data_IF_976565912360
#
_entry.id   IF_976565912360
#
_cell.length_a   1.000
_cell.length_b   1.000
_cell.length_c   1.000
_cell.angle_alpha   90.00
_cell.angle_beta   90.00
_cell.angle_gamma   90.00
#
_symmetry.space_group_name_H-M   'P 1'
#
loop_
_entity.id
_entity.type
_entity.pdbx_description
1 polymer ?
#
# COMPACT_ATOMS: atom_id res chain seq x y z
N UNK A 1 13.28 13.14 -15.64
CA UNK A 1 13.02 12.42 -16.91
C UNK A 1 12.04 11.19 -16.80
N UNK A 2 10.91 11.75 -17.35
CA UNK A 2 9.41 11.65 -17.01
C UNK A 2 8.99 11.03 -18.86
N UNK A 3 9.48 11.43 -19.71
CA UNK A 3 9.39 11.13 -21.18
C UNK A 3 10.21 10.50 -21.80
N UNK A 4 10.67 9.74 -21.76
CA UNK A 4 11.55 8.64 -22.49
C UNK A 4 10.44 7.74 -22.71
N UNK A 5 9.83 7.73 -24.66
CA UNK A 5 9.62 7.06 -24.98
C UNK A 5 9.49 5.62 -24.93
N UNK A 6 8.34 4.92 -24.85
CA UNK A 6 8.18 3.38 -23.97
C UNK A 6 9.41 2.50 -25.09
N UNK A 7 10.38 1.92 -24.73
CA UNK A 7 11.13 0.98 -24.93
C UNK A 7 10.22 -0.04 -25.93
N UNK A 8 11.20 -0.52 -27.32
CA UNK A 8 11.12 -1.95 -27.42
C UNK A 8 10.91 -3.09 -26.22
N UNK A 9 12.01 -2.91 -25.32
CA UNK A 9 12.33 -3.89 -24.38
C UNK A 9 11.68 -3.44 -23.19
N UNK A 10 10.55 -2.93 -22.53
CA UNK A 10 9.40 -2.73 -22.32
C UNK A 10 8.34 -3.36 -22.33
N UNK A 11 8.29 -3.79 -23.62
CA UNK A 11 7.20 -4.10 -24.37
C UNK A 11 7.36 -5.79 -24.56
N UNK A 12 8.74 -6.12 -24.25
CA UNK A 12 8.84 -7.82 -24.29
C UNK A 12 8.98 -7.92 -22.68
N UNK A 13 8.56 -7.71 -21.79
CA UNK A 13 8.66 -7.61 -20.46
C UNK A 13 7.05 -8.61 -20.51
N UNK A 14 6.95 -9.88 -19.77
CA UNK A 14 5.81 -10.63 -19.58
C UNK A 14 5.02 -9.99 -19.16
N UNK A 15 3.41 -10.37 -20.01
CA UNK A 15 2.12 -10.20 -19.17
C UNK A 15 1.67 -10.40 -17.50
N UNK A 16 2.31 -11.99 -17.59
CA UNK A 16 2.03 -12.41 -16.45
C UNK A 16 2.44 -12.06 -15.04
N UNK A 17 3.32 -11.07 -15.41
CA UNK A 17 4.04 -10.71 -14.03
C UNK A 17 2.66 -9.24 -14.06
N UNK A 18 2.72 -8.64 -14.96
CA UNK A 18 1.96 -7.37 -14.52
C UNK A 18 0.31 -8.14 -14.42
N UNK A 19 0.05 -8.87 -14.53
CA UNK A 19 -1.86 -10.12 -13.86
C UNK A 19 -0.92 -10.51 -12.64
N UNK A 20 0.30 -10.46 -12.47
CA UNK A 20 0.76 -10.93 -10.68
C UNK A 20 0.43 -9.33 -9.58
N UNK A 21 0.76 -8.65 -10.25
CA UNK A 21 0.98 -7.49 -9.57
C UNK A 21 -0.81 -6.90 -9.25
N UNK A 22 -1.85 -7.07 -10.01
CA UNK A 22 -3.25 -6.69 -10.61
C UNK A 22 -3.64 -7.54 -9.34
N UNK A 23 -3.38 -8.95 -9.41
CA UNK A 23 -4.29 -9.80 -8.77
C UNK A 23 -3.98 -9.53 -7.04
N UNK A 24 -2.70 -9.50 -6.84
CA UNK A 24 -2.40 -9.27 -5.37
C UNK A 24 -3.18 -7.89 -5.10
N UNK A 25 -2.98 -6.82 -5.67
CA UNK A 25 -4.04 -5.43 -5.27
C UNK A 25 -5.39 -6.05 -5.26
N UNK A 26 -6.32 -6.29 -6.22
CA UNK A 26 -7.66 -6.96 -6.31
C UNK A 26 -7.96 -7.75 -5.60
N UNK A 27 -6.90 -8.70 -4.78
CA UNK A 27 -7.74 -9.45 -3.30
C UNK A 27 -7.29 -8.49 -2.12
N UNK A 28 -6.37 -7.21 -2.54
CA UNK A 28 -6.03 -7.06 -0.96
C UNK A 28 -7.24 -6.09 -0.65
N UNK A 29 -7.62 -5.51 -2.11
CA UNK A 29 -9.13 -4.56 -2.00
C UNK A 29 -10.30 -5.78 -1.38
N UNK A 30 -10.36 -6.08 -2.04
CA UNK A 30 -11.57 -7.39 -1.73
C UNK A 30 -11.84 -8.04 -0.69
N UNK A 31 -10.51 -8.68 -0.05
CA UNK A 31 -10.74 -8.81 1.31
C UNK A 31 -10.99 -7.60 2.78
N UNK A 32 -10.86 -6.65 1.72
CA UNK A 32 -10.68 -5.29 2.92
C UNK A 32 -11.90 -5.20 2.70
N UNK A 33 -12.70 -5.17 1.55
CA UNK A 33 -13.88 -4.62 1.50
C UNK A 33 -14.87 -4.93 2.55
N UNK A 34 -15.13 -6.12 2.26
CA UNK A 34 -15.78 -6.96 3.52
C UNK A 34 -15.99 -6.79 4.98
N UNK A 35 -14.88 -6.68 5.49
CA UNK A 35 -15.05 -6.39 6.83
C UNK A 35 -14.88 -5.03 7.24
N UNK A 36 -14.94 -4.51 5.94
CA UNK A 36 -14.66 -2.94 6.35
C UNK A 36 -16.20 -1.94 6.27
N UNK A 37 -17.39 -2.80 5.87
CA UNK A 37 -19.01 -2.77 6.03
C UNK A 37 -19.03 -3.12 7.69
N UNK A 38 -18.24 -3.63 8.58
CA UNK A 38 -18.58 -4.14 9.68
C UNK A 38 -17.36 -3.55 10.84
N UNK A 39 -16.27 -2.48 10.46
CA UNK A 39 -15.88 -1.99 11.55
C UNK A 39 -15.98 -0.61 11.60
N UNK A 40 -15.59 -0.38 12.73
CA UNK A 40 -16.06 1.35 12.17
C UNK A 40 -14.92 1.99 11.78
N UNK A 41 -14.77 3.28 11.09
CA UNK A 41 -14.13 3.85 10.05
C UNK A 41 -12.86 4.04 11.04
N UNK A 42 -11.99 4.54 11.92
CA UNK A 42 -11.14 4.78 12.47
C UNK A 42 -10.46 3.14 12.57
N UNK A 43 -11.01 2.16 12.54
CA UNK A 43 -10.79 0.87 13.61
C UNK A 43 -10.13 0.12 11.75
N UNK A 44 -10.97 0.60 10.87
CA UNK A 44 -10.64 -0.14 9.41
C UNK A 44 -9.14 0.51 8.94
N UNK A 45 -8.97 2.31 9.36
CA UNK A 45 -7.79 2.97 8.90
C UNK A 45 -6.64 2.22 10.02
N UNK A 46 -7.09 1.97 11.27
CA UNK A 46 -5.76 1.11 11.94
C UNK A 46 -5.45 0.30 11.70
N UNK A 47 -6.21 -0.91 10.70
CA UNK A 47 -6.07 -2.26 10.20
C UNK A 47 -5.14 -2.02 8.99
N UNK A 48 -5.69 -1.23 8.44
CA UNK A 48 -5.02 -0.90 7.18
C UNK A 48 -3.12 0.17 7.53
N UNK A 49 -3.52 0.22 8.53
CA UNK A 49 -1.68 0.75 8.59
C UNK A 49 -1.05 -0.51 9.18
N UNK A 50 -1.13 -1.85 9.37
CA UNK A 50 -0.33 -2.89 9.48
C UNK A 50 0.28 -3.03 8.29
N UNK A 51 -0.14 -2.78 7.28
CA UNK A 51 0.72 -2.77 5.71
C UNK A 51 1.83 -2.17 6.26
N UNK A 52 2.61 -1.47 6.77
CA UNK A 52 3.71 -0.92 6.93
C UNK A 52 4.95 -2.00 8.13
N UNK A 53 4.28 -2.91 8.93
CA UNK A 53 5.22 -3.60 9.30
C UNK A 53 5.09 -5.02 8.51
N UNK A 54 3.68 -5.16 7.42
CA UNK A 54 3.98 -6.64 6.78
C UNK A 54 4.68 -6.02 5.54
N UNK A 55 4.33 -4.88 4.94
CA UNK A 55 5.57 -4.25 3.95
C UNK A 55 7.12 -4.43 4.08
N UNK A 56 7.34 -3.99 5.53
CA UNK A 56 8.78 -4.28 5.95
C UNK A 56 9.28 -5.85 5.94
N UNK A 57 8.42 -6.41 6.20
CA UNK A 57 9.00 -7.86 6.74
C UNK A 57 9.01 -8.60 4.91
N UNK A 58 8.03 -8.15 4.03
CA UNK A 58 7.64 -8.71 2.84
C UNK A 58 9.34 -8.03 1.89
N UNK A 59 9.39 -6.90 2.02
CA UNK A 59 10.65 -6.12 1.68
C UNK A 59 12.28 -7.13 2.29
N UNK A 60 12.17 -7.21 3.70
CA UNK A 60 13.56 -8.13 4.13
C UNK A 60 13.41 -9.16 3.46
N UNK A 61 12.62 -10.21 3.25
CA UNK A 61 12.54 -11.65 2.35
C UNK A 61 12.41 -11.36 1.19
N UNK A 62 12.02 -10.57 0.60
CA UNK A 62 11.86 -10.70 -1.17
C UNK A 62 12.91 -10.09 -1.66
N UNK A 63 13.16 -8.63 -1.21
CA UNK A 63 14.07 -7.56 -1.80
C UNK A 63 15.69 -7.78 -1.28
N UNK A 64 15.42 -8.66 -0.05
CA UNK A 64 16.69 -8.72 1.03
C UNK A 64 17.44 -7.54 1.23
N UNK A 65 16.43 -6.56 1.78
CA UNK A 65 16.82 -5.26 2.31
C UNK A 65 17.43 -5.52 3.79
N UNK A 66 18.03 -4.62 3.69
CA UNK A 66 18.83 -4.36 5.01
C UNK A 66 18.92 -3.06 6.00
N UNK A 67 18.22 -2.90 7.17
CA UNK A 67 17.91 -1.84 7.92
C UNK A 67 18.86 -1.46 8.94
N UNK A 68 19.97 -0.70 8.90
CA UNK A 68 20.46 0.23 10.22
C UNK A 68 19.57 0.60 10.78
N UNK A 69 20.18 0.92 12.35
CA UNK A 69 19.44 1.13 13.51
C UNK A 69 18.49 2.09 13.58
N UNK A 70 18.89 3.17 12.48
CA UNK A 70 17.98 3.95 12.58
C UNK A 70 16.70 4.04 11.80
N UNK A 71 16.47 3.03 10.91
CA UNK A 71 15.60 2.39 10.14
C UNK A 71 14.72 1.59 11.33
N UNK A 72 15.05 1.04 12.10
CA UNK A 72 14.41 1.00 13.28
C UNK A 72 13.82 1.77 14.06
N UNK A 73 14.61 2.46 14.73
CA UNK A 73 14.20 3.33 15.25
C UNK A 73 12.87 4.20 14.90
N UNK A 74 12.74 4.75 13.28
CA UNK A 74 11.78 5.22 12.69
C UNK A 74 10.79 5.04 12.41
N UNK A 75 10.92 3.36 12.62
CA UNK A 75 9.71 2.07 12.37
C UNK A 75 8.99 2.44 13.73
N UNK A 76 9.65 2.17 14.86
CA UNK A 76 9.00 1.86 16.44
C UNK A 76 8.38 3.44 16.58
N UNK A 77 8.68 4.53 16.07
CA UNK A 77 8.27 6.26 16.65
C UNK A 77 7.11 5.90 15.65
N UNK A 78 7.21 5.43 14.47
CA UNK A 78 5.97 5.29 13.27
C UNK A 78 4.60 4.11 14.17
N UNK A 79 5.15 3.35 14.36
CA UNK A 79 4.07 2.14 15.25
C UNK A 79 3.82 3.18 16.27
N UNK A 80 4.11 3.21 17.08
CA UNK A 80 3.65 4.11 18.22
C UNK A 80 3.10 5.49 18.01
N UNK A 81 3.28 6.38 16.64
CA UNK A 81 2.67 7.24 16.71
C UNK A 81 1.32 6.86 16.14
N UNK A 82 0.90 5.61 15.41
CA UNK A 82 -0.13 5.24 14.98
C UNK A 82 -0.76 4.80 15.71
N UNK A 83 -0.36 4.01 17.34
CA UNK A 83 -0.91 3.75 18.14
C UNK A 83 -1.37 4.48 19.09
N UNK A 84 -0.85 5.41 19.42
CA UNK A 84 -1.02 6.78 20.06
C UNK A 84 -2.35 7.82 18.90
N UNK A 85 -2.71 7.98 18.20
CA UNK A 85 -3.81 8.47 17.26
C UNK A 85 -5.02 7.53 17.58
N UNK A 86 -4.84 6.04 17.36
CA UNK A 86 -5.81 5.18 17.23
C UNK A 86 -6.37 5.14 18.75
N UNK A 87 -5.86 5.13 19.77
CA UNK A 87 -5.81 4.47 21.19
C UNK A 87 -6.99 5.32 21.47
N UNK A 88 -7.76 6.68 21.26
CA UNK A 88 -9.36 7.10 21.82
C UNK A 88 -9.86 6.17 21.04
N UNK A 89 -10.06 5.68 19.42
CA UNK A 89 -10.93 4.92 19.19
C UNK A 89 -11.27 3.41 19.59
N UNK A 90 -9.93 3.25 20.21
CA UNK A 90 -10.06 1.89 20.81
C UNK A 90 -10.51 2.01 22.79
N UNK A 91 -9.85 2.65 23.03
CA UNK A 91 -10.63 3.11 24.38
C UNK A 91 -11.60 3.72 24.30
N UNK A 92 -12.20 4.47 23.81
CA UNK A 92 -13.73 4.81 23.98
C UNK A 92 -14.24 3.90 23.10
N UNK A 93 -14.76 2.63 24.25
CA UNK A 93 -15.89 1.63 23.96
C UNK A 93 -17.10 1.96 23.30
N UNK A 94 -17.09 2.70 21.74
CA UNK A 94 -17.99 1.79 20.70
C UNK A 94 -17.65 0.63 20.01
N UNK A 95 -17.94 -0.36 21.27
CA UNK A 95 -18.12 -1.44 20.57
C UNK A 95 -19.46 -1.72 20.22
N UNK A 96 -19.86 -1.19 19.24
CA UNK A 96 -21.14 -1.26 18.72
C UNK A 96 -21.41 -2.18 18.59
N UNK A 97 -22.56 -3.29 19.26
CA UNK A 97 -22.56 -4.99 19.02
C UNK A 97 -21.60 -6.20 19.60
N UNK A 98 -22.38 -6.52 20.62
CA UNK A 98 -21.95 -7.52 21.37
C UNK A 98 -21.76 -8.96 20.29
N UNK A 99 -21.05 -8.67 19.53
CA UNK A 99 -20.76 -9.84 18.39
C UNK A 99 -19.52 -10.76 18.26
N UNK A 100 -19.92 -12.07 18.55
CA UNK A 100 -18.51 -13.21 18.96
C UNK A 100 -17.65 -13.07 17.62
N UNK A 101 -17.76 -12.29 16.39
CA UNK A 101 -17.54 -12.24 14.98
C UNK A 101 -16.55 -11.39 15.02
N UNK A 102 -16.08 -9.89 15.92
CA UNK A 102 -15.78 -8.83 15.40
C UNK A 102 -14.49 -9.04 15.18
N UNK A 103 -13.94 -10.00 16.19
CA UNK A 103 -12.05 -10.21 16.20
C UNK A 103 -12.04 -11.15 14.38
N UNK A 104 -12.81 -11.25 13.96
CA UNK A 104 -12.60 -12.35 12.45
C UNK A 104 -12.59 -11.26 11.44
N UNK A 105 -13.48 -9.99 11.49
CA UNK A 105 -13.69 -8.95 10.49
C UNK A 105 -11.74 -8.00 10.48
N UNK A 106 -11.92 -8.24 11.87
CA UNK A 106 -10.21 -7.39 12.34
C UNK A 106 -9.23 -7.97 11.62
N UNK A 107 -9.62 -9.37 12.26
CA UNK A 107 -8.07 -10.36 11.41
C UNK A 107 -8.17 -10.24 9.78
N UNK A 108 -9.73 -10.46 9.29
CA UNK A 108 -9.37 -9.84 7.71
C UNK A 108 -8.69 -8.48 6.99
N UNK A 109 -9.22 -7.85 7.72
CA UNK A 109 -8.56 -6.38 7.98
C UNK A 109 -7.36 -6.53 7.49
N UNK A 110 -6.64 -7.07 8.84
CA UNK A 110 -5.27 -7.28 8.85
C UNK A 110 -4.60 -8.32 7.72
N UNK A 111 -4.94 -9.39 7.76
CA UNK A 111 -4.41 -10.25 6.41
C UNK A 111 -4.56 -9.61 5.16
N UNK A 112 -6.08 -8.82 5.07
CA UNK A 112 -5.76 -8.15 3.56
C UNK A 112 -4.55 -7.20 2.79
N UNK A 113 -3.83 -7.13 4.10
CA UNK A 113 -2.06 -6.30 3.64
C UNK A 113 -1.55 -7.40 3.45
N UNK A 114 -1.55 -8.46 3.80
CA UNK A 114 -0.32 -9.08 2.74
C UNK A 114 -0.33 -9.54 1.76
N UNK A 115 -1.63 -9.48 0.69
CA UNK A 115 -1.66 -9.38 -0.72
C UNK A 115 -0.35 -8.04 -1.03
N UNK A 116 -1.24 -7.05 -0.60
CA UNK A 116 -1.28 -5.93 -1.08
C UNK A 116 0.39 -5.41 -0.60
N UNK A 117 1.28 -5.64 0.32
CA UNK A 117 2.70 -5.78 0.38
C UNK A 117 3.15 -6.47 -0.22
N UNK A 118 2.74 -7.75 -0.62
CA UNK A 118 3.11 -8.70 -1.55
C UNK A 118 3.14 -7.92 -2.99
N UNK A 119 2.17 -7.55 -3.30
CA UNK A 119 2.42 -6.17 -4.58
C UNK A 119 2.89 -5.05 -4.82
N UNK A 120 3.48 -4.28 -3.50
CA UNK A 120 3.86 -3.18 -3.28
C UNK A 120 5.87 -3.50 -3.35
N UNK A 121 6.24 -4.69 -2.70
CA UNK A 121 7.63 -5.16 -2.88
C UNK A 121 7.70 -5.77 -4.34
N UNK A 122 6.52 -6.68 -5.44
CA UNK A 122 6.74 -6.75 -6.14
C UNK A 122 7.40 -5.72 -7.80
N UNK A 123 6.11 -4.57 -7.52
CA UNK A 123 6.56 -3.51 -7.86
C UNK A 123 7.21 -2.66 -7.81
N UNK A 124 8.03 -2.85 -6.33
CA UNK A 124 9.31 -2.42 -6.62
C UNK A 124 10.28 -2.69 -6.60
N UNK A 125 10.26 -4.26 -7.29
CA UNK A 125 11.48 -4.70 -7.97
C UNK A 125 11.79 -4.70 -8.95
N UNK A 126 10.57 -4.26 -10.08
CA UNK A 126 10.11 -4.89 -11.34
C UNK A 126 10.64 -3.38 -12.04
N UNK A 127 10.43 -1.85 -11.15
CA UNK A 127 10.85 -0.83 -11.14
C UNK A 127 12.18 -0.30 -11.66
N UNK A 128 12.62 -1.22 -10.56
CA UNK A 128 14.30 -1.11 -10.73
C UNK A 128 15.40 -2.26 -10.68
N UNK A 129 14.55 -3.57 -11.59
CA UNK A 129 15.36 -3.96 -12.25
C UNK A 129 14.98 -4.25 -13.63
N UNK A 130 14.10 -3.96 -14.22
CA UNK A 130 13.48 -3.90 -15.39
C UNK A 130 13.34 -2.41 -16.08
N UNK A 131 13.64 -1.28 -15.09
CA UNK A 131 13.17 0.10 -15.51
C UNK A 131 12.22 0.55 -16.47
N UNK A 132 10.74 -0.19 -15.74
CA UNK A 132 9.64 -0.20 -15.99
C UNK A 132 9.79 1.20 -16.06
N UNK A 133 8.87 2.32 -16.92
CA UNK A 133 8.14 2.84 -17.01
C UNK A 133 7.00 3.18 -15.86
N UNK A 134 6.72 4.39 -15.12
CA UNK A 134 5.69 3.88 -14.05
C UNK A 134 4.30 4.42 -14.88
N UNK A 135 4.02 4.59 -15.64
CA UNK A 135 2.77 5.34 -16.41
C UNK A 135 2.39 3.82 -17.10
N UNK A 136 3.76 3.68 -17.59
CA UNK A 136 3.11 1.93 -18.61
C UNK A 136 2.73 0.86 -17.23
N UNK A 137 3.67 0.90 -16.30
CA UNK A 137 3.12 -0.31 -15.17
C UNK A 137 1.94 0.41 -14.41
N UNK A 138 1.79 1.06 -14.49
CA UNK A 138 0.25 1.87 -13.77
C UNK A 138 -0.78 1.39 -14.10
N UNK A 139 -0.69 1.52 -15.85
CA UNK A 139 -2.15 1.50 -17.06
C UNK A 139 -1.71 0.01 -16.71
N UNK A 140 -1.02 -0.79 -16.94
CA UNK A 140 -1.72 -2.11 -17.16
C UNK A 140 -1.89 -3.21 -15.48
N UNK A 141 -1.16 -2.64 -14.69
CA UNK A 141 -1.80 -3.10 -13.54
C UNK A 141 -3.55 -3.00 -13.35
N UNK A 142 -3.65 -1.40 -13.36
CA UNK A 142 -5.08 -0.91 -13.39
C UNK A 142 -5.73 -1.96 -14.70
N UNK A 143 -5.69 -1.88 -15.49
CA UNK A 143 -6.19 -2.86 -16.52
C UNK A 143 -6.40 -4.31 -16.17
N UNK A 144 -5.45 -5.01 -15.49
CA UNK A 144 -5.64 -5.98 -14.70
C UNK A 144 -6.15 -6.22 -13.47
N UNK A 145 -6.62 -5.31 -12.85
CA UNK A 145 -7.37 -4.74 -10.89
C UNK A 145 -8.87 -4.68 -11.73
N UNK A 146 -9.02 -4.02 -12.89
CA UNK A 146 -10.73 -3.90 -13.60
C UNK A 146 -10.94 -5.32 -13.92
N UNK A 147 -10.01 -6.42 -14.95
CA UNK A 147 -10.41 -7.25 -14.86
C UNK A 147 -11.11 -8.22 -13.69
N UNK A 148 -10.25 -8.52 -13.02
CA UNK A 148 -10.12 -8.56 -11.42
C UNK A 148 -11.55 -8.18 -10.92
N UNK A 149 -11.58 -7.32 -10.29
CA UNK A 149 -12.82 -6.70 -10.25
C UNK A 149 -13.99 -6.90 -10.51
N UNK A 150 -14.28 -7.01 -11.56
CA UNK A 150 -15.48 -7.79 -12.63
C UNK A 150 -15.50 -9.05 -12.06
N UNK A 151 -14.64 -9.85 -12.36
CA UNK A 151 -14.26 -11.50 -11.28
C UNK A 151 -14.61 -11.23 -10.14
N UNK A 152 -14.55 -10.47 -9.54
CA UNK A 152 -15.05 -10.49 -7.88
C UNK A 152 -16.56 -10.14 -7.40
N UNK A 153 -17.45 -9.50 -8.92
CA UNK A 153 -18.86 -9.45 -8.53
C UNK A 153 -19.74 -10.27 -7.96
N UNK A 154 -19.24 -11.78 -8.17
CA UNK A 154 -20.05 -12.60 -7.86
C UNK A 154 -19.94 -12.59 -5.97
N UNK A 155 -19.05 -11.54 -4.93
CA UNK A 155 -19.03 -12.14 -3.69
C UNK A 155 -20.09 -10.98 -3.07
N UNK A 156 -20.73 -10.21 -3.78
CA UNK A 156 -22.56 -9.43 -3.54
C UNK A 156 -22.79 -9.96 -3.71
N UNK A 157 -22.96 -12.11 -3.77
CA UNK A 157 -24.60 -12.62 -3.46
C UNK A 157 -23.62 -13.59 -2.41
N UNK A 158 -22.98 -13.27 -1.49
CA UNK A 158 -22.65 -13.56 -0.59
C UNK A 158 -23.35 -13.05 0.42
N UNK A 159 -24.05 -14.18 1.68
CA UNK A 159 -24.70 -13.37 2.60
C UNK A 159 -24.18 -13.11 4.04
N UNK A 160 -23.93 -11.95 4.12
CA UNK A 160 -23.34 -11.20 4.77
C UNK A 160 -24.08 -10.72 6.55
N UNK A 161 -23.62 -10.98 7.64
CA UNK A 161 -24.37 -10.63 8.78
C UNK A 161 -25.27 -9.50 8.73
N UNK A 162 -26.58 -9.34 9.02
CA UNK A 162 -27.09 -8.32 8.79
C UNK A 162 -26.69 -7.07 9.52
N UNK A 163 -26.19 -5.94 9.13
CA UNK A 163 -26.17 -4.77 9.80
C UNK A 163 -27.41 -3.77 10.15
N UNK A 164 -27.85 -3.31 11.18
CA UNK A 164 -29.17 -2.64 11.21
C UNK A 164 -30.22 -3.14 10.42
N UNK A 165 -30.49 -4.54 10.49
CA UNK A 165 -31.70 -4.93 9.93
C UNK A 165 -31.72 -5.07 8.29
N UNK A 166 -30.63 -4.31 7.86
CA UNK A 166 -30.11 -4.46 6.37
C UNK A 166 -29.56 -5.92 5.74
N UNK A 167 -30.45 -6.22 5.01
CA UNK A 167 -29.72 -7.11 4.09
C UNK A 167 -28.18 -6.71 3.15
N UNK A 168 -27.44 -6.92 3.01
CA UNK A 168 -26.46 -6.54 2.22
C UNK A 168 -25.97 -7.55 0.61
N UNK A 169 -26.20 -8.62 1.04
CA UNK A 169 -26.87 -9.65 0.10
C UNK A 169 -27.78 -9.33 -1.25
N UNK A 170 -27.97 -9.45 -2.22
CA UNK A 170 -28.43 -9.56 -3.64
C UNK A 170 -29.23 -10.74 -4.05
N UNK A 171 -30.14 -10.87 -4.35
CA UNK A 171 -30.67 -11.95 -5.19
C UNK A 171 -30.12 -11.98 -6.96
N UNK A 172 -29.61 -13.38 -7.53
CA UNK A 172 -29.03 -13.16 -8.62
C UNK A 172 -29.94 -12.25 -9.95
N UNK A 173 -31.73 -12.69 -9.17
CA UNK A 173 -32.65 -11.95 -10.26
C UNK A 173 -32.41 -10.44 -10.04
N UNK A 174 -32.11 -9.67 -9.03
CA UNK A 174 -32.12 -8.65 -8.78
C UNK A 174 -31.26 -7.74 -9.38
N UNK A 175 -29.76 -8.38 -9.53
CA UNK A 175 -28.56 -7.58 -10.05
C UNK A 175 -29.07 -6.73 -11.19
N UNK A 176 -29.65 -6.59 -12.52
CA UNK A 176 -29.98 -5.85 -12.95
C UNK A 176 -30.50 -4.59 -12.82
N UNK A 177 -31.80 -4.75 -11.94
CA UNK A 177 -32.03 -3.61 -11.12
C UNK A 177 -31.50 -2.77 -10.14
N UNK A 178 -30.23 -3.62 -9.09
CA UNK A 178 -29.57 -3.00 -8.57
C UNK A 178 -28.54 -2.22 -9.15
N UNK A 179 -27.83 -2.97 -10.47
CA UNK A 179 -26.80 -1.79 -11.27
C UNK A 179 -27.55 -0.68 -11.90
N UNK A 180 -28.59 -1.13 -12.72
CA UNK A 180 -29.54 0.06 -13.18
C UNK A 180 -29.30 1.18 -11.67
N UNK A 181 -29.87 0.89 -10.66
CA UNK A 181 -30.10 2.32 -9.36
C UNK A 181 -29.08 2.50 -8.84
N UNK A 182 -27.51 1.57 -9.02
CA UNK A 182 -26.23 2.59 -9.19
C UNK A 182 -26.45 3.28 -9.79
N UNK A 183 -25.86 3.14 -11.24
CA UNK A 183 -26.02 4.07 -11.99
C UNK A 183 -27.00 5.12 -12.20
N UNK A 184 -28.41 5.09 -11.82
CA UNK A 184 -29.40 6.40 -11.50
C UNK A 184 -29.23 7.21 -10.47
N UNK A 185 -27.99 6.17 -9.30
CA UNK A 185 -27.24 6.99 -7.73
C UNK A 185 -25.95 8.16 -8.54
N UNK A 186 -25.30 7.71 -9.81
CA UNK A 186 -24.05 7.79 -10.45
C UNK A 186 -24.64 9.20 -10.94
N UNK A 187 -25.73 9.24 -11.97
CA UNK A 187 -26.65 10.69 -12.24
C UNK A 187 -26.59 11.56 -11.92
N UNK A 188 -26.98 11.25 -10.18
CA UNK A 188 -27.22 12.07 -9.28
C UNK A 188 -28.49 11.61 -8.90
N UNK A 189 -29.30 10.93 -9.39
CA UNK A 189 -30.70 10.32 -9.15
C UNK A 189 -30.99 9.34 -7.68
N UNK A 190 -31.61 9.93 -6.73
CA UNK A 190 -32.04 9.03 -5.97
C UNK A 190 -32.90 8.11 -5.83
N UNK A 191 -32.31 6.60 -5.69
CA UNK A 191 -33.39 5.63 -6.50
C UNK A 191 -33.98 4.79 -5.16
N UNK A 192 -33.41 5.22 -4.26
CA UNK A 192 -33.68 4.28 -2.88
C UNK A 192 -33.94 4.97 -1.68
N UNK A 193 -34.52 4.59 -0.33
CA UNK A 193 -34.55 5.56 0.61
C UNK A 193 -33.07 5.89 1.20
N UNK A 194 -33.30 6.35 2.15
CA UNK A 194 -31.86 7.18 2.24
C UNK A 194 -30.49 7.16 1.04
N UNK A 195 -30.86 7.44 0.14
CA UNK A 195 -29.89 7.87 -1.34
C UNK A 195 -29.43 9.24 -0.78
N UNK A 196 -27.85 9.25 -1.03
CA UNK A 196 -27.46 10.42 -1.20
C UNK A 196 -26.87 10.76 -2.52
N UNK A 197 -27.57 11.07 -3.31
CA UNK A 197 -26.44 10.65 -4.66
C UNK A 197 -26.34 12.04 -5.56
N UNK A 198 -26.88 13.36 -4.55
CA UNK A 198 -26.63 14.53 -5.28
C UNK A 198 -25.27 15.13 -5.41
N UNK A 199 -24.62 15.51 -6.24
CA UNK A 199 -23.49 15.59 -6.72
C UNK A 199 -22.54 14.63 -6.56
N UNK A 200 -23.04 13.47 -6.20
CA UNK A 200 -22.41 11.57 -6.43
C UNK A 200 -21.00 11.86 -7.29
N UNK A 201 -21.67 12.14 -8.72
CA UNK A 201 -20.37 12.34 -9.75
C UNK A 201 -19.47 13.32 -9.50
N UNK A 202 -19.94 14.65 -9.29
CA UNK A 202 -18.13 15.29 -8.70
C UNK A 202 -17.34 15.16 -7.83
N UNK A 203 -18.13 14.20 -6.90
CA UNK A 203 -16.95 13.73 -6.34
C UNK A 203 -15.98 12.48 -5.86
N UNK A 204 -17.43 11.61 -7.18
CA UNK A 204 -16.54 10.16 -7.81
C UNK A 204 -14.89 11.00 -8.46
N UNK A 205 -15.49 12.17 -9.60
CA UNK A 205 -14.43 12.53 -10.36
C UNK A 205 -13.31 13.15 -9.22
N UNK A 206 -13.23 13.50 -8.32
CA UNK A 206 -12.37 14.60 -7.77
C UNK A 206 -11.74 13.24 -6.82
N UNK A 207 -12.32 12.32 -6.11
CA UNK A 207 -11.77 11.07 -5.58
C UNK A 207 -11.05 10.35 -6.77
N UNK A 208 -11.30 10.25 -7.63
CA UNK A 208 -10.75 9.22 -8.58
C UNK A 208 -8.77 10.35 -9.06
N UNK A 209 -9.38 11.13 -9.15
CA UNK A 209 -8.07 12.31 -9.26
C UNK A 209 -7.31 12.35 -8.47
N UNK A 210 -7.51 12.26 -7.27
CA UNK A 210 -6.72 11.90 -6.23
C UNK A 210 -5.80 10.60 -6.26
N UNK A 211 -6.79 9.78 -6.29
CA UNK A 211 -6.47 8.45 -6.46
C UNK A 211 -5.24 8.09 -7.28
N UNK A 212 -5.98 8.37 -8.51
CA UNK A 212 -4.35 8.62 -9.46
C UNK A 212 -3.67 8.89 -9.11
N UNK A 213 -3.88 10.36 -9.04
CA UNK A 213 -2.72 11.02 -8.41
C UNK A 213 -1.53 10.11 -7.15
N UNK A 214 -2.17 9.94 -6.82
CA UNK A 214 -1.55 8.96 -5.48
C UNK A 214 -1.06 7.59 -5.69
N UNK A 215 -1.04 6.98 -6.38
CA UNK A 215 -0.96 5.89 -6.96
C UNK A 215 0.19 5.78 -8.04
N UNK A 216 0.31 6.88 -8.67
CA UNK A 216 1.48 7.63 -9.51
C UNK A 216 2.43 7.94 -8.64
N UNK A 217 2.03 8.85 -7.71
CA UNK A 217 3.36 9.03 -6.87
C UNK A 217 3.70 8.07 -5.97
N UNK A 218 2.99 7.80 -5.68
CA UNK A 218 3.25 5.58 -4.83
C UNK A 218 4.85 5.08 -5.42
N UNK A 219 4.46 4.86 -6.75
CA UNK A 219 5.13 4.34 -7.97
C UNK A 219 6.44 4.91 -7.79
N UNK A 220 6.26 6.46 -7.99
CA UNK A 220 7.96 7.47 -8.31
C UNK A 220 8.66 6.95 -7.21
N UNK A 221 7.70 6.89 -5.83
CA UNK A 221 8.36 6.76 -4.66
C UNK A 221 9.10 5.75 -4.71
N UNK A 222 8.53 4.26 -5.10
CA UNK A 222 9.11 2.87 -5.74
C UNK A 222 10.30 3.07 -6.19
N UNK A 223 10.29 3.69 -7.14
CA UNK A 223 11.18 3.78 -8.54
C UNK A 223 12.40 4.85 -7.68
N UNK A 224 12.15 5.55 -6.60
CA UNK A 224 13.52 6.66 -6.51
C UNK A 224 13.88 5.83 -5.34
N UNK A 225 13.33 5.78 -4.29
CA UNK A 225 12.99 5.07 -3.16
C UNK A 225 13.02 3.87 -2.22
N UNK A 226 12.14 3.23 -2.17
CA UNK A 226 12.00 2.15 -1.62
C UNK A 226 9.82 1.52 -1.30
N UNK A 227 9.57 0.63 -1.13
CA UNK A 227 8.06 0.50 -1.13
C UNK A 227 8.01 0.77 0.29
N UNK A 228 9.12 0.10 1.17
CA UNK A 228 8.83 0.40 2.57
C UNK A 228 8.82 1.79 2.99
N UNK A 229 9.52 2.99 2.32
CA UNK A 229 9.49 4.29 2.93
C UNK A 229 8.77 4.93 2.00
N UNK A 230 7.88 4.44 1.10
CA UNK A 230 6.68 4.76 0.62
C UNK A 230 5.24 4.44 1.26
N UNK A 231 4.95 3.84 1.89
CA UNK A 231 4.36 3.21 3.08
C UNK A 231 4.76 3.52 4.58
N UNK A 232 5.73 3.92 5.07
CA UNK A 232 5.96 4.65 6.02
C UNK A 232 5.73 6.13 6.06
N UNK A 233 5.64 6.74 4.92
CA UNK A 233 5.43 8.07 4.49
C UNK A 233 3.62 8.19 4.28
N UNK A 234 3.09 7.27 4.43
CA UNK A 234 1.83 6.88 3.57
C UNK A 234 0.86 7.22 5.30
N UNK A 235 1.73 6.71 6.39
CA UNK A 235 1.54 6.87 7.75
C UNK A 235 0.76 8.06 8.06
N UNK A 236 1.75 8.97 7.56
CA UNK A 236 1.33 10.69 7.86
C UNK A 236 0.01 11.24 7.35
N UNK A 237 -0.14 9.96 6.66
CA UNK A 237 -1.84 10.43 5.58
C UNK A 237 -3.07 10.22 6.92
N UNK A 238 -2.58 9.57 7.67
CA UNK A 238 -3.61 9.54 9.30
C UNK A 238 -3.72 10.74 9.98
N UNK A 239 -2.50 11.42 10.24
CA UNK A 239 -2.51 12.57 10.80
C UNK A 239 -3.07 13.47 9.82
N UNK A 240 -2.67 13.49 8.96
CA UNK A 240 -2.75 14.89 8.24
C UNK A 240 -4.44 14.40 7.59
N UNK A 241 -4.80 13.55 7.79
CA UNK A 241 -6.78 13.51 7.47
C UNK A 241 -7.14 13.82 8.66
N UNK A 242 -7.20 13.72 9.98
CA UNK A 242 -7.30 14.84 11.35
C UNK A 242 -7.41 15.68 11.23
N UNK A 243 -6.45 16.42 10.51
CA UNK A 243 -6.68 18.04 10.64
C UNK A 243 -7.75 18.30 9.36
N UNK A 244 -7.73 17.46 8.16
CA UNK A 244 -8.72 17.54 7.14
C UNK A 244 -9.94 17.67 7.89
N UNK A 245 -10.34 16.91 9.44
CA UNK A 245 -11.51 16.53 9.45
C UNK A 245 -12.01 18.06 10.38
N UNK A 246 -11.28 18.99 10.57
CA UNK A 246 -11.38 19.95 11.10
C UNK A 246 -11.94 21.11 10.65
N UNK A 247 -12.08 20.67 9.40
CA UNK A 247 -12.70 21.53 7.63
C UNK A 247 -13.80 21.12 7.53
N UNK A 248 -14.95 22.25 8.10
CA UNK A 248 -16.15 21.65 7.90
C UNK A 248 -16.67 21.40 6.13
N UNK A 249 -16.20 22.28 5.36
CA UNK A 249 -16.37 22.10 3.83
C UNK A 249 -15.95 20.59 3.76
N UNK A 250 -14.43 20.31 4.19
CA UNK A 250 -14.08 18.68 3.43
C UNK A 250 -14.46 17.60 4.54
N UNK A 251 -14.70 17.69 5.83
CA UNK A 251 -15.58 16.49 6.62
C UNK A 251 -16.84 16.53 6.45
N UNK A 252 -17.74 17.53 6.21
CA UNK A 252 -19.13 17.14 5.96
C UNK A 252 -20.17 16.98 6.97
N UNK A 253 -20.51 15.33 7.17
CA UNK A 253 -21.01 14.85 8.38
C UNK A 253 -19.98 14.25 9.51
N UNK A 254 -18.74 14.42 8.64
CA UNK A 254 -17.61 13.94 9.56
C UNK A 254 -16.61 14.83 10.31
N UNK A 255 -17.33 15.76 10.19
CA UNK A 255 -16.45 17.16 11.30
C UNK A 255 -16.20 17.06 12.52
N UNK A 256 -15.22 17.48 12.84
CA UNK A 256 -15.17 17.05 14.29
C UNK A 256 -14.76 19.02 14.93
N UNK A 257 -14.76 19.19 15.24
CA UNK A 257 -14.61 20.56 16.04
C UNK A 257 -13.80 21.03 16.89
N UNK A 258 -12.76 19.87 17.34
CA UNK A 258 -11.35 19.92 18.10
C UNK A 258 -10.63 19.06 17.72
N UNK A 259 -9.36 19.27 17.75
CA UNK A 259 -8.18 17.83 17.87
C UNK A 259 -8.13 17.36 18.95
N UNK A 260 -7.82 16.02 19.24
CA UNK A 260 -8.01 15.66 20.46
C UNK A 260 -5.91 15.76 20.82
N UNK A 261 -5.66 15.85 21.98
CA UNK A 261 -4.62 15.87 22.59
C UNK A 261 -3.65 14.79 21.89
N UNK A 262 -4.44 13.21 21.82
CA UNK A 262 -3.78 12.30 21.75
C UNK A 262 -3.22 12.33 19.69
N UNK A 263 -4.12 12.75 18.88
CA UNK A 263 -3.90 13.67 17.71
C UNK A 263 -2.80 14.08 17.79
N UNK A 264 -2.38 15.44 18.03
CA UNK A 264 -1.54 16.47 18.10
C UNK A 264 0.01 15.61 18.40
N UNK A 265 -0.59 14.78 19.72
CA UNK A 265 1.12 14.27 19.87
C UNK A 265 1.36 12.93 18.76
N UNK A 266 0.52 12.22 18.41
CA UNK A 266 0.89 11.43 17.36
C UNK A 266 1.28 11.96 15.87
N UNK A 267 0.60 13.27 15.78
CA UNK A 267 1.53 14.02 14.58
C UNK A 267 2.77 13.61 14.78
N UNK A 268 3.26 14.72 16.15
CA UNK A 268 4.67 14.86 16.08
C UNK A 268 5.70 13.97 16.05
N UNK A 269 5.12 12.47 16.68
CA UNK A 269 5.70 11.42 16.49
C UNK A 269 5.83 10.90 15.42
N UNK A 270 4.80 11.04 14.79
CA UNK A 270 4.61 10.00 13.43
C UNK A 270 5.88 11.04 12.41
N UNK A 271 5.98 12.00 12.29
CA UNK A 271 6.73 12.90 11.75
C UNK A 271 8.19 12.85 12.07
N UNK A 272 8.72 12.87 13.38
CA UNK A 272 10.00 12.27 13.73
C UNK A 272 10.31 11.12 13.07
N UNK A 273 9.18 10.25 13.65
CA UNK A 273 9.54 8.96 12.99
C UNK A 273 9.68 8.57 11.35
N UNK A 274 9.02 9.55 10.77
CA UNK A 274 9.41 9.67 9.19
C UNK A 274 10.81 10.19 8.85
N UNK A 275 11.16 11.37 9.60
CA UNK A 275 11.86 11.74 9.50
C UNK A 275 13.50 11.22 10.16
N UNK A 276 13.66 10.46 11.00
CA UNK A 276 14.59 9.49 11.57
C UNK A 276 14.82 8.22 10.57
N UNK A 277 14.02 7.85 10.10
CA UNK A 277 13.31 6.58 9.03
C UNK A 277 14.23 7.18 7.88
N UNK A 278 13.67 8.23 7.27
CA UNK A 278 14.49 8.61 6.26
C UNK A 278 15.86 9.50 6.11
N UNK A 279 16.58 9.60 7.22
CA UNK A 279 17.95 10.15 6.56
C UNK A 279 19.05 9.23 7.02
N UNK A 280 18.56 8.23 6.87
CA UNK A 280 19.75 7.16 6.41
C UNK A 280 18.65 6.39 4.80
N UNK A 281 19.74 5.58 4.47
CA UNK A 281 19.47 4.95 3.28
C UNK A 281 19.23 3.55 3.53
N UNK A 282 18.74 2.55 2.97
CA UNK A 282 17.81 1.53 2.81
C UNK A 282 19.00 1.01 2.06
N UNK A 283 20.38 -0.57 2.17
CA UNK A 283 20.89 -0.79 1.54
C UNK A 283 20.88 -2.71 1.19
N UNK A 284 21.01 -2.74 0.11
CA UNK A 284 20.64 -4.08 -0.26
C UNK A 284 22.01 -5.08 0.02
N UNK A 285 21.28 -6.52 0.99
CA UNK A 285 22.63 -7.50 1.08
C UNK A 285 23.06 -7.78 0.23
N UNK A 286 24.64 -8.35 0.17
CA UNK A 286 25.01 -8.87 -0.61
C UNK A 286 25.18 -10.21 -0.29
N UNK A 287 25.29 -10.96 -1.33
CA UNK A 287 25.01 -12.28 -1.62
C UNK A 287 26.17 -13.43 -0.29
N UNK A 288 26.81 -12.56 -0.38
CA UNK A 288 28.00 -12.83 0.52
C UNK A 288 27.65 -13.38 2.54
N UNK A 289 26.26 -12.49 2.56
CA UNK A 289 25.39 -12.55 4.11
C UNK A 289 24.85 -13.99 4.38
N UNK A 290 25.11 -13.85 5.34
CA UNK A 290 24.85 -14.96 6.29
C UNK A 290 23.58 -15.59 6.40
N UNK A 291 22.23 -14.18 6.62
CA UNK A 291 21.41 -14.80 6.23
C UNK A 291 20.94 -14.58 4.88
N UNK A 292 20.76 -14.22 3.96
CA UNK A 292 20.82 -14.55 2.25
C UNK A 292 21.26 -15.76 1.73
N UNK A 293 22.39 -15.97 2.51
CA UNK A 293 22.99 -17.91 2.20
C UNK A 293 22.01 -18.57 3.03
N UNK A 294 21.46 -18.51 4.18
CA UNK A 294 20.60 -19.80 4.72
C UNK A 294 19.31 -19.41 4.01
N UNK A 295 18.96 -18.24 3.67
CA UNK A 295 17.53 -18.01 2.85
C UNK A 295 17.53 -18.83 1.33
N UNK A 296 18.70 -18.92 0.69
CA UNK A 296 18.80 -18.96 -0.27
C UNK A 296 18.88 -20.69 -0.36
N UNK A 297 19.70 -21.30 0.76
CA UNK A 297 19.41 -22.80 0.69
C UNK A 297 18.59 -23.32 1.24
N UNK A 298 17.42 -22.77 2.03
CA UNK A 298 16.50 -23.31 2.63
C UNK A 298 15.36 -23.49 1.17
N UNK A 299 15.43 -22.16 0.39
CA UNK A 299 14.23 -22.16 -0.71
C UNK A 299 14.99 -22.66 -2.03
N UNK A 300 15.90 -23.67 -1.57
CA UNK A 300 16.76 -23.84 -2.99
C UNK A 300 15.93 -24.77 -3.78
N UNK A 301 14.65 -25.63 -3.65
CA UNK A 301 13.93 -26.39 -4.08
C UNK A 301 13.17 -25.55 -4.86
N UNK A 302 12.37 -24.45 -4.72
CA UNK A 302 11.80 -23.51 -5.72
C UNK A 302 12.37 -22.21 -6.42
N UNK A 303 13.56 -22.60 -6.58
CA UNK A 303 14.71 -21.64 -6.99
C UNK A 303 15.33 -22.00 -8.44
N UNK A 304 15.25 -23.44 -8.05
CA UNK A 304 15.66 -24.28 -9.64
C UNK A 304 15.57 -23.68 -10.63
N UNK A 305 14.95 -22.61 -11.12
CA UNK A 305 14.99 -22.03 -12.70
C UNK A 305 15.21 -20.47 -12.37
N UNK A 306 16.15 -20.01 -11.92
CA UNK A 306 17.20 -18.54 -12.39
C UNK A 306 18.62 -18.60 -12.88
N UNK A 307 19.17 -18.89 -13.45
CA UNK A 307 20.64 -18.85 -13.93
C UNK A 307 20.51 -17.60 -14.30
N UNK A 308 20.16 -16.41 -13.92
CA UNK A 308 20.18 -14.87 -14.76
C UNK A 308 21.55 -14.58 -14.69
N UNK A 309 21.95 -14.32 -16.29
CA UNK A 309 23.46 -14.45 -16.59
C UNK A 309 23.33 -13.10 -16.11
N UNK A 310 24.56 -12.72 -15.40
CA UNK A 310 23.99 -11.01 -15.00
C UNK A 310 25.33 -10.69 -15.80
N UNK A 311 25.06 -9.48 -16.60
CA UNK A 311 25.46 -8.84 -17.64
C UNK A 311 26.41 -8.27 -16.98
N UNK A 312 28.05 -8.36 -17.21
CA UNK A 312 28.85 -7.59 -16.83
C UNK A 312 29.08 -6.35 -17.13
N UNK A 313 28.34 -5.57 -18.02
CA UNK A 313 28.09 -4.62 -18.27
C UNK A 313 27.29 -3.70 -17.35
N UNK A 314 27.07 -4.42 -16.07
CA UNK A 314 26.10 -3.56 -14.70
C UNK A 314 26.57 -3.56 -13.88
N UNK A 315 27.86 -4.18 -13.55
CA UNK A 315 29.02 -3.97 -12.47
C UNK A 315 29.38 -2.27 -12.39
N UNK A 316 29.87 -2.03 -13.88
CA UNK A 316 30.82 -0.62 -13.50
C UNK A 316 29.98 0.66 -13.62
N UNK A 317 28.34 0.88 -13.18
CA UNK A 317 27.40 2.07 -13.05
C UNK A 317 27.03 1.96 -11.52
N UNK A 318 27.10 1.00 -10.79
CA UNK A 318 27.14 1.49 -9.39
C UNK A 318 28.58 1.93 -8.94
N UNK A 319 29.39 1.40 -9.50
CA UNK A 319 30.78 2.23 -9.36
C UNK A 319 30.60 3.57 -9.05
N UNK A 320 30.52 4.31 -10.45
CA UNK A 320 30.04 5.28 -10.52
C UNK A 320 29.44 5.82 -9.66
N UNK A 321 28.48 5.92 -9.37
CA UNK A 321 27.76 6.47 -8.13
C UNK A 321 28.30 5.86 -6.68
N UNK A 322 28.98 4.95 -6.62
CA UNK A 322 29.79 4.90 -5.51
C UNK A 322 31.25 5.92 -5.60
N UNK A 323 31.89 6.30 -6.77
CA UNK A 323 32.62 7.17 -6.65
C UNK A 323 32.38 8.61 -6.40
N UNK A 324 31.40 8.84 -6.37
CA UNK A 324 31.17 10.20 -6.63
C UNK A 324 30.76 10.59 -5.10
N UNK A 325 30.27 9.40 -3.87
CA UNK A 325 30.21 9.35 -2.68
C UNK A 325 31.93 9.13 -1.73
N UNK A 326 32.77 8.61 -3.03
CA UNK A 326 34.33 8.20 -2.73
C UNK A 326 34.78 10.31 -2.46
N UNK A 327 34.46 10.57 -3.43
CA UNK A 327 34.63 12.67 -3.51
C UNK A 327 34.08 13.34 -2.40
N UNK A 328 32.84 13.17 -1.74
CA UNK A 328 32.10 14.11 -1.30
C UNK A 328 32.45 14.00 0.52
N UNK A 329 33.19 12.90 0.72
CA UNK A 329 33.13 12.42 1.68
C UNK A 329 34.34 11.27 2.69
N UNK A 330 35.63 12.36 2.99
CA UNK A 330 37.14 12.12 2.74
C UNK A 330 37.10 11.17 3.59
N UNK A 331 38.52 10.47 2.82
CA UNK A 331 39.46 9.50 3.61
C UNK A 331 38.93 8.57 4.20
N UNK A 332 39.37 7.15 3.34
CA UNK A 332 39.15 5.52 3.79
C UNK A 332 39.62 4.92 2.51
N UNK A 333 41.38 4.45 2.97
CA UNK A 333 41.91 3.33 2.24
C UNK A 333 41.22 2.37 1.86
N UNK A 334 41.29 1.87 0.18
CA UNK A 334 40.79 0.61 -0.62
C UNK A 334 41.75 0.16 -0.46
N UNK A 335 42.38 -1.29 0.31
CA UNK A 335 43.33 -2.31 0.00
C UNK A 335 42.57 -3.04 -1.13
N UNK A 336 43.28 -3.08 -2.10
CA UNK A 336 43.13 -4.22 -3.18
C UNK A 336 43.49 -5.99 -2.73
N UNK A 337 43.08 -6.41 -2.87
CA UNK A 337 42.79 -7.78 -2.55
C UNK A 337 43.43 -8.54 -4.52
N UNK A 338 44.81 -8.05 -4.66
CA UNK A 338 45.18 -8.78 -6.11
C UNK A 338 45.34 -10.50 -6.10
N UNK A 339 44.25 -10.58 -7.38
CA UNK A 339 44.49 -12.14 -8.10
C UNK A 339 43.20 -13.20 -7.73
#
# INVERSE_FOLDING_TARGET
>A
MLTGGITKQMRKFPNYKFILMGVFDAIGVVVSTIPAAYATGPTVVVMAQGIVVINLIASFIFLKFRYTFFHYVGMLLVVCGITIEVFPALAGTQSGADDKYNWVWLLLLFLANIPMAASNVYKEKYLKEAKLDVWYMNAWVALYQLIFGFISFPIVYIPTPDRDGRRTFINFYDTWTYLGNSWKCFAGINSQDNDMCDYFYAIFIIFMAFNMTYNILMLIVFQKGSSTLAVVASAARLALSNLGFLIKFLAGEAYQPELTYFDIIALFVLMAGIVVYSATREYIADDSDFFVRTWNTVFSCCNKKKKVIADPNMRGRYDEIARYDYNTKGGGEVIYLDQ
#
